data_IF_088050793555
#
_entry.id   IF_088050793555
#
_cell.length_a   1.000
_cell.length_b   1.000
_cell.length_c   1.000
_cell.angle_alpha   90.00
_cell.angle_beta   90.00
_cell.angle_gamma   90.00
#
_symmetry.space_group_name_H-M   'P 1'
#
loop_
_entity.id
_entity.type
_entity.pdbx_description
1 polymer ?
#
# COMPACT_ATOMS: atom_id res chain seq x y z
N UNK A 1 -7.97 -20.16 0.26
CA UNK A 1 -7.75 -20.33 -0.93
C UNK A 1 -6.03 -20.10 -1.46
N UNK A 2 -5.22 -19.25 -0.72
CA UNK A 2 -3.99 -19.37 -0.81
C UNK A 2 -3.49 -20.95 -0.55
N UNK A 3 -3.98 -21.58 -0.02
CA UNK A 3 -3.05 -23.19 0.53
C UNK A 3 -3.88 -24.31 -0.03
N UNK A 4 -5.48 -23.93 -0.05
CA UNK A 4 -6.52 -25.10 -0.71
C UNK A 4 -6.27 -25.11 -2.13
N UNK A 5 -5.35 -24.55 -2.98
CA UNK A 5 -5.44 -24.29 -4.25
C UNK A 5 -6.29 -25.73 -5.35
N UNK A 6 -5.11 -26.69 -4.65
CA UNK A 6 -5.57 -28.21 -5.65
C UNK A 6 -6.95 -28.48 -5.09
N UNK A 7 -8.08 -28.60 -4.04
CA UNK A 7 -9.31 -28.53 -3.92
C UNK A 7 -9.71 -28.09 -4.73
N UNK A 8 -9.42 -26.18 -4.74
CA UNK A 8 -10.49 -25.97 -5.41
C UNK A 8 -10.60 -25.95 -6.64
N UNK A 9 -9.13 -26.23 -7.58
CA UNK A 9 -9.10 -26.98 -8.83
C UNK A 9 -10.28 -28.15 -9.35
N UNK A 10 -10.20 -29.10 -8.04
CA UNK A 10 -10.50 -30.22 -7.83
C UNK A 10 -12.52 -30.18 -8.57
N UNK A 11 -12.66 -29.32 -7.22
CA UNK A 11 -14.06 -28.79 -6.78
C UNK A 11 -14.45 -28.34 -8.33
N UNK A 12 -14.06 -27.23 -8.91
CA UNK A 12 -14.21 -26.46 -9.70
C UNK A 12 -14.92 -27.14 -11.20
N UNK A 13 -13.63 -27.95 -11.56
CA UNK A 13 -13.93 -29.22 -12.46
C UNK A 13 -14.40 -29.86 -12.20
N UNK A 14 -14.67 -30.50 -11.28
CA UNK A 14 -15.83 -31.41 -11.28
C UNK A 14 -17.33 -30.48 -11.43
N UNK A 15 -17.48 -29.30 -10.60
CA UNK A 15 -18.79 -28.58 -11.03
C UNK A 15 -18.87 -28.18 -12.63
N UNK A 16 -17.94 -27.99 -13.50
CA UNK A 16 -18.11 -27.84 -15.27
C UNK A 16 -18.53 -29.31 -15.53
N UNK A 17 -17.73 -30.11 -15.44
CA UNK A 17 -17.91 -31.73 -15.80
C UNK A 17 -19.65 -32.36 -15.25
N UNK A 18 -20.15 -31.65 -14.03
CA UNK A 18 -21.62 -32.15 -13.60
C UNK A 18 -22.46 -31.12 -14.49
N UNK A 19 -22.06 -30.18 -15.19
CA UNK A 19 -22.64 -29.25 -16.14
C UNK A 19 -23.12 -28.27 -14.78
N UNK A 20 -22.98 -28.01 -13.90
CA UNK A 20 -23.11 -27.42 -12.56
C UNK A 20 -23.03 -25.78 -13.19
N UNK A 21 -21.59 -25.74 -13.43
CA UNK A 21 -21.10 -24.49 -14.17
C UNK A 21 -20.82 -24.51 -15.25
N UNK A 22 -21.46 -23.85 -16.16
CA UNK A 22 -21.30 -23.90 -17.32
C UNK A 22 -19.99 -23.44 -18.44
N UNK A 23 -19.14 -23.66 -19.14
CA UNK A 23 -18.17 -23.41 -19.87
C UNK A 23 -18.30 -22.13 -20.19
N UNK A 24 -19.36 -21.44 -20.45
CA UNK A 24 -19.71 -19.91 -21.05
C UNK A 24 -18.80 -19.17 -19.79
N UNK A 25 -18.97 -19.49 -18.80
CA UNK A 25 -18.86 -19.07 -17.58
C UNK A 25 -17.35 -19.01 -17.48
N UNK A 26 -16.64 -20.47 -17.72
CA UNK A 26 -15.34 -20.33 -17.53
C UNK A 26 -14.40 -19.63 -18.52
N UNK A 27 -15.04 -19.76 -19.88
CA UNK A 27 -14.59 -18.69 -20.95
C UNK A 27 -14.60 -17.18 -21.09
N UNK A 28 -15.56 -16.89 -20.09
CA UNK A 28 -15.57 -15.13 -19.83
C UNK A 28 -14.97 -15.20 -18.62
N UNK A 29 -14.34 -16.28 -17.75
CA UNK A 29 -13.66 -15.65 -16.62
C UNK A 29 -12.07 -15.67 -17.05
N UNK A 30 -11.34 -16.93 -17.92
CA UNK A 30 -10.57 -16.87 -18.75
C UNK A 30 -10.08 -15.63 -19.56
N UNK A 31 -11.23 -15.32 -20.51
CA UNK A 31 -11.03 -14.10 -21.19
C UNK A 31 -10.54 -13.27 -20.45
N UNK A 32 -10.98 -12.26 -19.83
CA UNK A 32 -11.01 -11.33 -18.76
C UNK A 32 -9.78 -11.30 -17.84
N UNK A 33 -8.95 -12.44 -17.45
CA UNK A 33 -7.82 -12.80 -17.29
C UNK A 33 -6.46 -12.65 -18.55
N UNK A 34 -6.50 -13.21 -19.46
CA UNK A 34 -5.94 -13.47 -20.49
C UNK A 34 -5.90 -12.20 -21.54
N UNK A 35 -7.35 -11.54 -21.26
CA UNK A 35 -7.33 -9.96 -21.75
C UNK A 35 -5.78 -9.02 -20.77
N UNK A 36 -6.47 -8.82 -19.87
CA UNK A 36 -5.18 -8.19 -19.05
C UNK A 36 -4.20 -8.92 -19.31
N UNK A 37 -3.29 -9.92 -19.50
CA UNK A 37 -2.30 -10.26 -19.03
C UNK A 37 -1.97 -9.72 -20.62
N UNK A 38 -2.75 -9.81 -21.83
CA UNK A 38 -1.80 -10.00 -23.15
C UNK A 38 -1.92 -8.05 -22.97
N UNK A 39 -3.05 -7.31 -22.50
CA UNK A 39 -3.15 -6.00 -22.31
C UNK A 39 -1.74 -5.10 -21.82
N UNK A 40 -1.26 -5.92 -20.69
CA UNK A 40 -0.48 -5.02 -20.20
C UNK A 40 1.37 -5.99 -20.23
N UNK A 41 0.87 -6.82 -21.44
CA UNK A 41 2.51 -6.88 -22.33
C UNK A 41 3.13 -8.42 -21.49
N UNK A 42 2.32 -8.92 -20.51
CA UNK A 42 2.94 -9.75 -19.62
C UNK A 42 3.70 -10.86 -20.38
N UNK A 43 3.17 -11.10 -21.70
CA UNK A 43 3.72 -12.39 -22.36
C UNK A 43 4.89 -12.18 -23.16
N UNK A 44 4.99 -11.16 -23.48
CA UNK A 44 6.01 -10.47 -23.94
C UNK A 44 7.11 -9.95 -22.79
N UNK A 45 6.96 -9.67 -21.58
CA UNK A 45 7.99 -9.66 -20.51
C UNK A 45 7.51 -9.83 -19.30
N UNK A 46 7.89 -11.64 -19.60
CA UNK A 46 6.99 -12.14 -18.36
C UNK A 46 7.66 -12.20 -17.06
N UNK A 47 9.44 -11.71 -16.91
CA UNK A 47 10.27 -11.95 -16.22
C UNK A 47 10.56 -10.27 -15.79
N UNK A 48 10.86 -10.57 -14.28
CA UNK A 48 11.02 -8.91 -13.74
C UNK A 48 12.64 -8.63 -13.99
N UNK A 49 12.51 -7.04 -14.44
CA UNK A 49 13.85 -6.41 -14.97
C UNK A 49 14.61 -5.74 -13.69
N UNK A 50 15.44 -6.54 -14.09
CA UNK A 50 16.52 -6.13 -12.67
C UNK A 50 17.16 -4.89 -12.78
N UNK A 51 17.17 -4.13 -13.77
CA UNK A 51 17.73 -2.89 -14.48
C UNK A 51 17.12 -1.98 -12.95
N UNK A 52 15.36 -2.06 -12.50
CA UNK A 52 14.50 -1.35 -11.79
C UNK A 52 14.79 -1.74 -10.20
N UNK A 53 15.46 -2.41 -10.23
CA UNK A 53 15.77 -2.40 -8.71
C UNK A 53 16.50 -1.32 -7.56
N UNK A 54 17.00 0.08 -8.73
CA UNK A 54 17.25 1.12 -7.58
C UNK A 54 15.95 1.76 -7.86
N UNK A 55 14.92 1.86 -7.96
CA UNK A 55 13.75 2.24 -7.81
C UNK A 55 13.17 2.07 -6.80
N UNK A 56 13.65 1.13 -6.01
CA UNK A 56 12.99 0.62 -4.43
C UNK A 56 13.35 1.99 -3.53
N UNK A 57 12.73 2.56 -3.25
CA UNK A 57 13.20 3.85 -1.66
C UNK A 57 13.75 4.64 -2.31
N UNK A 58 14.04 4.87 -3.41
CA UNK A 58 14.48 6.51 -4.38
C UNK A 58 14.38 7.81 -3.32
N UNK A 59 15.40 8.30 -3.95
CA UNK A 59 14.87 9.50 -2.94
C UNK A 59 13.78 10.60 -3.66
N UNK A 60 14.00 10.51 -4.50
CA UNK A 60 12.94 11.22 -5.38
C UNK A 60 11.55 10.86 -4.98
N UNK A 61 10.92 9.52 -5.06
CA UNK A 61 9.60 8.85 -4.54
C UNK A 61 9.65 9.45 -2.62
N UNK A 62 10.53 9.64 -1.76
CA UNK A 62 10.50 10.32 -0.81
C UNK A 62 10.16 11.26 -0.62
N UNK A 63 10.53 12.05 -1.76
CA UNK A 63 10.57 13.71 -1.59
C UNK A 63 9.04 13.77 -1.68
N UNK A 64 8.34 12.78 -3.16
CA UNK A 64 6.93 13.06 -3.05
C UNK A 64 6.21 12.53 -2.12
N UNK A 65 6.61 11.37 -1.09
CA UNK A 65 5.91 11.03 -0.27
C UNK A 65 6.28 12.31 1.08
N UNK A 66 6.95 12.74 1.53
CA UNK A 66 7.33 13.66 1.90
C UNK A 66 6.26 14.84 1.59
N UNK A 67 5.73 15.55 0.77
CA UNK A 67 4.94 16.28 0.00
C UNK A 67 3.48 15.83 0.20
N UNK A 68 3.56 14.95 0.09
CA UNK A 68 2.06 13.77 0.41
C UNK A 68 1.53 14.35 1.78
N UNK A 69 2.77 13.66 3.00
CA UNK A 69 2.61 13.75 3.90
C UNK A 69 2.46 15.10 4.28
N UNK A 70 2.71 16.10 3.89
CA UNK A 70 2.33 17.81 4.31
C UNK A 70 0.78 18.08 3.93
N UNK A 71 0.51 18.14 2.63
CA UNK A 71 -0.65 17.91 2.19
C UNK A 71 -2.10 17.80 2.70
N UNK A 72 -1.73 15.86 3.34
CA UNK A 72 -2.67 15.35 4.07
C UNK A 72 -2.84 15.82 5.43
N UNK A 73 -1.79 16.66 6.43
CA UNK A 73 -2.39 17.05 7.21
C UNK A 73 -3.39 18.07 7.33
N UNK A 74 -4.59 18.02 8.12
CA UNK A 74 -5.83 18.90 8.35
C UNK A 74 -5.46 19.51 9.96
N UNK A 75 -5.80 20.64 9.87
CA UNK A 75 -5.44 22.07 10.77
C UNK A 75 -6.85 21.91 11.67
N UNK A 76 -6.79 21.21 12.66
CA UNK A 76 -8.03 21.45 13.38
C UNK A 76 -8.26 22.43 14.59
N UNK A 77 -7.34 22.63 15.25
CA UNK A 77 -6.83 24.16 15.55
C UNK A 77 -6.00 25.25 15.86
N UNK A 78 -5.74 25.92 15.86
CA UNK A 78 -4.04 26.78 15.67
C UNK A 78 -4.23 27.86 16.88
N UNK A 79 -4.03 27.80 18.21
CA UNK A 79 -4.28 28.46 19.43
C UNK A 79 -5.30 28.51 20.32
N UNK A 80 -5.76 28.77 21.38
CA UNK A 80 -6.64 29.01 22.21
C UNK A 80 -7.71 30.23 21.50
N UNK A 81 -7.01 31.57 21.37
CA UNK A 81 -7.53 33.12 20.83
C UNK A 81 -7.23 33.05 19.09
N UNK A 82 -8.18 33.25 18.72
CA UNK A 82 -7.97 33.88 17.26
C UNK A 82 -6.81 34.68 16.70
N UNK A 83 -6.62 35.48 17.78
CA UNK A 83 -5.96 36.71 17.70
C UNK A 83 -4.30 36.52 17.89
N UNK A 84 -3.85 34.97 18.61
CA UNK A 84 -2.37 34.45 18.71
C UNK A 84 -2.48 32.80 18.24
N UNK A 85 -2.26 32.69 16.67
CA UNK A 85 -1.85 31.61 15.87
C UNK A 85 -0.55 30.62 16.80
N UNK A 86 -0.52 29.52 17.20
CA UNK A 86 0.76 29.01 17.71
C UNK A 86 1.53 28.40 16.66
N UNK A 87 0.87 28.27 15.34
CA UNK A 87 1.88 27.28 14.06
C UNK A 87 2.08 28.62 13.40
N UNK A 88 3.19 28.70 12.12
CA UNK A 88 4.02 28.03 12.46
C UNK A 88 5.01 27.89 13.22
N UNK A 89 5.50 27.52 14.26
CA UNK A 89 6.88 27.06 15.17
C UNK A 89 7.90 28.04 14.51
N UNK A 90 9.04 28.52 15.02
CA UNK A 90 9.85 29.36 15.18
C UNK A 90 11.18 27.67 14.55
N UNK A 91 11.88 28.10 14.30
CA UNK A 91 13.07 27.19 13.88
C UNK A 91 14.37 27.09 14.68
N UNK A 92 14.45 28.97 14.93
CA UNK A 92 14.98 28.89 16.38
C UNK A 92 14.40 28.92 17.99
N UNK A 93 14.97 28.29 18.67
CA UNK A 93 14.08 28.04 20.24
C UNK A 93 15.30 28.19 20.56
N UNK A 94 15.55 28.45 22.32
CA UNK A 94 16.22 28.17 23.38
C UNK A 94 16.83 26.48 23.58
N UNK A 95 15.29 26.15 23.83
CA UNK A 95 14.90 24.68 24.15
C UNK A 95 13.62 24.09 23.77
N UNK A 96 13.67 23.08 22.84
CA UNK A 96 12.02 22.94 22.69
C UNK A 96 12.00 20.85 23.27
N UNK A 97 10.87 20.97 23.48
CA UNK A 97 10.41 19.15 23.76
C UNK A 97 9.40 18.47 22.57
N UNK A 98 9.82 17.33 22.37
CA UNK A 98 9.23 16.29 21.30
C UNK A 98 8.68 15.08 22.47
N UNK A 99 7.56 14.71 22.29
CA UNK A 99 6.80 14.32 23.66
C UNK A 99 5.84 12.98 22.91
N UNK A 100 5.36 12.34 23.55
CA UNK A 100 4.13 11.22 23.12
C UNK A 100 4.81 9.83 22.14
N UNK A 101 4.13 8.77 22.62
CA UNK A 101 4.29 7.52 22.39
C UNK A 101 4.35 7.30 21.03
N UNK A 102 4.45 8.25 19.80
CA UNK A 102 4.38 8.54 18.66
C UNK A 102 5.27 9.24 17.86
N UNK A 103 6.30 9.82 18.69
CA UNK A 103 6.86 10.75 18.31
C UNK A 103 7.96 10.79 18.00
N UNK A 104 8.89 9.01 18.33
CA UNK A 104 9.78 8.40 17.52
C UNK A 104 9.40 6.79 17.65
N UNK A 105 8.83 6.87 16.64
CA UNK A 105 8.22 5.26 15.92
C UNK A 105 7.85 5.54 14.59
N UNK A 106 8.38 5.03 13.79
CA UNK A 106 8.04 4.39 12.44
C UNK A 106 6.85 3.40 12.34
N UNK A 107 7.35 2.46 12.95
CA UNK A 107 6.33 1.69 13.05
C UNK A 107 4.40 2.25 12.77
N UNK A 108 4.48 2.62 14.47
CA UNK A 108 3.22 3.41 14.18
C UNK A 108 2.78 4.72 13.53
N UNK A 109 3.80 5.36 13.10
CA UNK A 109 3.67 6.64 12.01
C UNK A 109 2.86 6.03 10.80
N UNK A 110 3.74 4.99 10.28
CA UNK A 110 3.26 3.82 9.03
C UNK A 110 2.02 3.22 9.20
N UNK A 111 1.46 2.77 10.43
CA UNK A 111 0.33 1.30 10.52
C UNK A 111 0.22 0.70 9.75
N UNK A 112 -0.96 -0.25 9.63
CA UNK A 112 -1.19 -1.72 9.31
C UNK A 112 -0.53 -1.43 8.10
N UNK A 113 -0.39 -2.34 7.43
CA UNK A 113 0.21 -2.60 5.98
C UNK A 113 1.61 -2.02 5.67
N UNK A 114 2.57 -2.21 6.67
CA UNK A 114 3.49 -1.60 6.59
C UNK A 114 4.68 -2.91 7.24
N UNK A 115 5.50 -3.38 6.42
CA UNK A 115 5.83 -4.85 6.82
C UNK A 115 5.29 -5.55 6.70
N UNK A 116 4.46 -5.70 7.95
CA UNK A 116 3.45 -6.74 8.76
C UNK A 116 1.90 -6.16 7.92
N UNK A 117 1.22 -7.60 7.87
CA UNK A 117 -0.03 -7.51 7.90
C UNK A 117 -0.76 -6.49 8.86
N UNK A 118 -0.72 -6.38 9.72
CA UNK A 118 -1.30 -5.17 10.90
C UNK A 118 -0.63 -4.25 11.41
N UNK A 119 0.82 -4.28 10.72
CA UNK A 119 2.10 -3.18 10.63
C UNK A 119 2.53 -4.38 12.24
N UNK A 120 3.68 -2.96 12.61
CA UNK A 120 4.55 -3.49 13.68
C UNK A 120 4.77 -2.13 14.30
N UNK A 121 4.99 -1.68 15.71
CA UNK A 121 5.73 -0.36 16.77
C UNK A 121 7.12 -0.90 16.55
N UNK A 122 8.04 0.35 16.81
CA UNK A 122 9.47 0.26 16.79
C UNK A 122 10.24 1.17 15.52
N UNK A 123 11.44 1.39 15.53
CA UNK A 123 11.37 1.65 14.49
C UNK A 123 12.50 1.04 13.39
N UNK A 124 12.59 -0.41 13.18
CA UNK A 124 13.64 -1.58 12.89
C UNK A 124 13.08 -1.71 11.40
#
# INVERSE_FOLDING_TARGET
>A
VPFGYTEFIDDLTSQVEKNIIPMSRIDDAVYRILRVKFTMGLFENPYADRSLVGELGKHEHRELAREAVRKSLVLLKNGKYASTPLLPLPKKAGKILVAGSHADNLGNQCGGWTIEWQGDTGND
#
